data_IF_602957933939
#
_entry.id   IF_602957933939
#
_cell.length_a   1.000
_cell.length_b   1.000
_cell.length_c   1.000
_cell.angle_alpha   90.00
_cell.angle_beta   90.00
_cell.angle_gamma   90.00
#
_symmetry.space_group_name_H-M   'P 1'
#
loop_
_entity.id
_entity.type
_entity.pdbx_description
1 polymer ?
#
# COMPACT_ATOMS: atom_id res chain seq x y z
N UNK A 1 7.59 17.53 1.67
CA UNK A 1 7.39 16.36 0.85
C UNK A 1 7.66 15.48 1.22
N UNK A 2 6.92 14.76 1.92
CA UNK A 2 7.37 12.71 2.39
C UNK A 2 7.63 11.97 1.54
N UNK A 3 8.42 11.28 1.83
CA UNK A 3 8.68 9.64 0.64
C UNK A 3 8.11 9.00 1.48
N UNK A 4 7.44 8.06 1.50
CA UNK A 4 6.80 6.48 2.11
C UNK A 4 7.45 5.47 1.01
N UNK A 5 8.08 4.56 1.98
CA UNK A 5 8.31 3.35 1.25
C UNK A 5 8.54 2.30 2.27
N UNK A 6 7.11 1.23 1.89
CA UNK A 6 7.04 0.21 2.68
C UNK A 6 6.67 -0.81 2.18
N UNK A 7 7.71 -2.04 3.10
CA UNK A 7 7.52 -3.36 2.40
C UNK A 7 6.34 -4.59 3.43
N UNK A 8 5.08 -4.77 2.50
CA UNK A 8 4.30 -5.59 3.38
C UNK A 8 4.43 -6.50 2.52
N UNK A 9 4.03 -7.56 3.83
CA UNK A 9 3.94 -8.86 3.45
C UNK A 9 2.75 -9.32 3.48
N UNK A 10 2.30 -10.06 2.37
CA UNK A 10 0.70 -10.78 2.56
C UNK A 10 0.51 -11.78 4.18
N UNK A 11 -0.78 -10.88 4.30
CA UNK A 11 -1.53 -11.50 5.49
C UNK A 11 -0.40 -10.85 6.67
N UNK A 12 0.14 -9.88 6.64
CA UNK A 12 1.33 -9.03 7.09
C UNK A 12 1.05 -8.01 7.98
N UNK A 13 0.02 -7.75 8.80
CA UNK A 13 -0.19 -5.57 8.86
C UNK A 13 1.22 -5.14 8.57
N UNK A 14 0.96 -3.93 8.30
CA UNK A 14 2.45 -2.83 8.30
C UNK A 14 1.44 -1.84 9.54
N UNK A 15 2.00 -1.43 10.13
CA UNK A 15 1.32 -0.42 11.03
C UNK A 15 2.53 1.51 10.48
N UNK A 16 1.22 2.16 10.21
CA UNK A 16 1.48 3.34 9.34
C UNK A 16 1.27 4.52 10.77
N UNK A 17 2.14 5.79 10.90
CA UNK A 17 2.28 6.44 11.84
C UNK A 17 0.34 6.90 12.43
N UNK A 18 -0.03 6.77 13.22
CA UNK A 18 -1.41 7.66 13.84
C UNK A 18 -1.92 6.05 13.48
N UNK A 19 -2.09 4.97 13.77
CA UNK A 19 -2.37 3.63 14.10
C UNK A 19 -3.15 3.30 12.90
N UNK A 20 -3.25 3.31 11.51
CA UNK A 20 -3.64 2.83 10.74
C UNK A 20 -3.17 1.67 10.17
N UNK A 21 -3.13 0.45 9.75
CA UNK A 21 -2.73 -0.61 9.29
C UNK A 21 -2.79 -0.51 8.00
N UNK A 22 -2.08 -1.15 7.28
CA UNK A 22 -2.06 -1.94 5.82
C UNK A 22 -1.99 -2.76 5.78
N UNK A 23 -2.60 -3.90 5.06
CA UNK A 23 -2.56 -5.33 4.73
C UNK A 23 -2.89 -5.92 3.34
N UNK A 24 -2.02 -6.77 2.68
CA UNK A 24 -1.93 -7.37 1.59
C UNK A 24 -2.82 -8.65 1.86
N UNK A 25 -4.42 -8.30 1.15
CA UNK A 25 -4.79 -9.57 0.96
C UNK A 25 -5.00 -10.51 -0.17
N UNK A 26 -4.57 -9.34 -1.38
CA UNK A 26 -4.26 -10.37 -2.28
C UNK A 26 -3.17 -9.44 -3.22
N UNK A 27 -2.50 -10.48 -4.19
CA UNK A 27 -1.43 -10.06 -5.51
C UNK A 27 -1.97 -10.56 -6.35
N UNK A 28 -2.52 -9.84 -7.54
CA UNK A 28 -2.71 -10.18 -9.15
C UNK A 28 -1.15 -10.30 -9.52
N UNK A 29 -0.57 -11.15 -9.92
CA UNK A 29 0.29 -10.80 -11.12
C UNK A 29 0.24 -10.24 -12.36
N UNK A 30 -0.22 -8.97 -12.15
CA UNK A 30 0.13 -7.73 -12.89
C UNK A 30 1.79 -7.35 -12.76
N UNK A 31 2.31 -7.36 -13.17
CA UNK A 31 3.98 -6.72 -12.63
C UNK A 31 4.36 -5.53 -11.92
N UNK A 32 3.09 -4.73 -12.50
CA UNK A 32 2.47 -3.12 -12.43
C UNK A 32 1.85 -3.02 -11.51
N UNK A 33 0.76 -4.23 -11.08
CA UNK A 33 -0.45 -3.60 -10.44
C UNK A 33 -0.51 -4.65 -8.42
N UNK A 34 -0.82 -4.01 -7.42
CA UNK A 34 -0.88 -4.97 -6.42
C UNK A 34 -2.63 -4.94 -6.05
N UNK A 35 -3.38 -4.88 -5.40
CA UNK A 35 -4.19 -4.98 -4.29
C UNK A 35 -4.10 -4.69 -3.87
N UNK A 36 -4.62 -3.93 -2.37
CA UNK A 36 -4.09 -3.16 -0.97
C UNK A 36 -5.45 -3.08 -0.24
N UNK A 37 -5.50 -4.11 0.74
CA UNK A 37 -6.46 -3.70 1.94
C UNK A 37 -5.89 -3.01 2.69
N UNK A 38 -6.40 -1.13 2.89
CA UNK A 38 -5.70 -0.42 4.11
C UNK A 38 -7.28 -0.56 4.81
N UNK A 39 -6.34 -0.86 6.02
CA UNK A 39 -7.44 -0.68 7.35
C UNK A 39 -7.12 0.62 8.18
N UNK A 40 -7.87 1.42 8.21
CA UNK A 40 -7.84 2.76 8.86
C UNK A 40 -8.54 3.08 9.78
N UNK A 41 -8.30 2.86 11.01
CA UNK A 41 -8.78 3.35 12.55
C UNK A 41 -10.27 2.62 12.44
N UNK A 42 -10.78 1.46 11.70
CA UNK A 42 -11.61 0.96 11.93
C UNK A 42 -12.51 0.84 11.28
N UNK A 43 -12.36 1.27 9.67
CA UNK A 43 -13.04 0.86 8.46
C UNK A 43 -11.59 0.13 7.77
N UNK A 44 -12.07 -1.01 7.32
CA UNK A 44 -11.53 -1.52 6.20
C UNK A 44 -11.75 -1.22 4.29
N UNK A 45 -11.05 -0.17 3.89
CA UNK A 45 -10.50 0.21 2.99
C UNK A 45 -10.11 -1.16 1.70
N UNK A 46 -10.76 -1.29 0.64
CA UNK A 46 -10.04 -1.85 -0.43
C UNK A 46 -9.69 -0.63 -1.43
N UNK A 47 -8.54 -0.84 -1.63
CA UNK A 47 -7.80 -0.34 -3.02
C UNK A 47 -6.96 -1.04 -3.56
N UNK A 48 -6.96 -0.69 -4.79
CA UNK A 48 -5.94 -0.73 -6.07
C UNK A 48 -5.27 -0.29 -6.23
N UNK A 49 -3.73 -0.67 -6.05
CA UNK A 49 -2.91 -0.07 -6.43
C UNK A 49 -2.14 -0.36 -7.66
N UNK A 50 -1.98 0.75 -8.98
CA UNK A 50 -1.06 0.46 -9.43
C UNK A 50 0.10 1.58 -9.80
N UNK A 51 1.05 1.33 -10.22
CA UNK A 51 1.75 2.64 -10.51
C UNK A 51 0.91 4.23 -11.51
N UNK A 52 1.10 5.53 -10.56
CA UNK A 52 0.25 6.15 -11.11
C UNK A 52 -0.79 6.58 -10.10
N UNK A 53 -1.47 5.50 -9.51
CA UNK A 53 -2.64 5.77 -8.66
C UNK A 53 -2.15 6.64 -7.70
N UNK A 54 -3.28 7.34 -7.16
CA UNK A 54 -3.27 7.74 -5.42
C UNK A 54 -3.98 7.16 -4.44
N UNK A 55 -3.19 6.85 -3.65
CA UNK A 55 -3.80 5.68 -2.70
C UNK A 55 -3.75 6.72 -1.27
N UNK A 56 -4.76 6.49 -0.37
CA UNK A 56 -5.36 7.14 0.96
C UNK A 56 -4.82 6.23 2.17
N UNK A 57 -3.92 6.82 2.86
CA UNK A 57 -3.35 6.12 3.91
C UNK A 57 -3.57 7.34 5.38
N UNK A 58 -4.13 6.44 5.97
CA UNK A 58 -4.02 7.31 7.30
C UNK A 58 -4.38 8.79 7.13
N UNK A 59 -5.30 9.18 6.55
CA UNK A 59 -5.97 10.36 6.27
C UNK A 59 -4.77 11.31 5.39
N UNK A 60 -3.91 10.53 4.75
CA UNK A 60 -3.05 11.61 4.00
C UNK A 60 -3.16 10.39 2.57
N UNK A 61 -2.82 11.75 1.92
CA UNK A 61 -2.94 11.01 0.10
C UNK A 61 -1.10 10.83 -0.60
N UNK A 62 -0.79 9.56 -0.74
CA UNK A 62 0.08 9.69 -1.50
C UNK A 62 -0.24 8.64 -3.00
N UNK A 63 0.76 9.59 -3.66
CA UNK A 63 0.83 9.05 -5.22
C UNK A 63 2.07 8.06 -5.17
N UNK A 64 1.46 6.94 -6.01
CA UNK A 64 2.24 5.73 -6.48
C UNK A 64 2.99 6.01 -7.41
N UNK A 65 4.77 5.94 -7.04
CA UNK A 65 5.74 6.16 -7.61
C UNK A 65 6.22 4.02 -8.66
N UNK A 66 5.79 3.70 -7.71
CA UNK A 66 6.37 2.23 -8.02
C UNK A 66 5.71 1.29 -6.85
N UNK A 67 5.50 -0.05 -7.75
CA UNK A 67 4.88 -1.28 -7.24
C UNK A 67 5.94 -2.31 -7.32
N UNK A 68 6.38 -2.79 -6.72
CA UNK A 68 7.61 -4.09 -6.65
C UNK A 68 7.40 -5.16 -6.24
N UNK A 69 6.48 -6.45 -6.39
CA UNK A 69 6.15 -7.79 -6.59
C UNK A 69 7.68 -8.50 -6.18
N UNK A 70 7.82 -8.78 -5.16
CA UNK A 70 8.63 -9.79 -4.53
C UNK A 70 8.27 -11.16 -4.46
N UNK A 71 9.36 -12.37 -4.56
CA UNK A 71 8.77 -13.85 -4.93
C UNK A 71 8.41 -14.21 -3.72
N UNK A 72 8.52 -13.62 -2.12
CA UNK A 72 7.80 -14.24 -0.87
C UNK A 72 6.38 -13.66 -1.02
N UNK A 73 5.59 -12.95 -1.55
CA UNK A 73 4.66 -12.11 -1.69
C UNK A 73 4.58 -10.89 -0.85
N UNK A 74 5.78 -10.46 -1.27
CA UNK A 74 5.80 -8.75 -0.60
C UNK A 74 5.67 -8.16 -1.80
N UNK A 75 5.44 -6.71 -1.20
CA UNK A 75 5.29 -5.48 -1.93
C UNK A 75 6.19 -4.31 -1.11
N UNK A 76 6.61 -3.58 -2.46
CA UNK A 76 7.12 -2.25 -1.89
C UNK A 76 6.51 -1.53 -2.37
N UNK A 77 5.67 -0.27 -1.77
CA UNK A 77 5.19 0.70 -2.71
C UNK A 77 5.91 1.75 -2.32
N UNK A 78 6.37 2.61 -2.94
CA UNK A 78 6.52 3.86 -3.03
C UNK A 78 5.80 5.31 -2.95
N UNK A 79 5.62 6.21 -2.57
CA UNK A 79 4.53 7.49 -2.51
C UNK A 79 5.59 8.58 -2.35
N UNK A 80 4.93 9.89 -3.01
CA UNK A 80 5.11 10.53 -2.27
C UNK A 80 3.49 11.02 -2.12
N UNK A 81 3.80 12.23 -0.92
CA UNK A 81 2.49 12.77 -0.11
C UNK A 81 2.33 13.80 -1.30
N UNK A 82 1.06 14.01 -1.75
CA UNK A 82 0.73 15.02 -2.19
C UNK A 82 0.85 16.51 -1.57
#
# INVERSE_FOLDING_TARGET
MGRLQITVRRGTPFDLDGGARLTINDMRTDPDRAVLAVTGAGDAVRTTAATGDVVDLAGRSWLVESVIVGDRGSVVLVGAEE
#
